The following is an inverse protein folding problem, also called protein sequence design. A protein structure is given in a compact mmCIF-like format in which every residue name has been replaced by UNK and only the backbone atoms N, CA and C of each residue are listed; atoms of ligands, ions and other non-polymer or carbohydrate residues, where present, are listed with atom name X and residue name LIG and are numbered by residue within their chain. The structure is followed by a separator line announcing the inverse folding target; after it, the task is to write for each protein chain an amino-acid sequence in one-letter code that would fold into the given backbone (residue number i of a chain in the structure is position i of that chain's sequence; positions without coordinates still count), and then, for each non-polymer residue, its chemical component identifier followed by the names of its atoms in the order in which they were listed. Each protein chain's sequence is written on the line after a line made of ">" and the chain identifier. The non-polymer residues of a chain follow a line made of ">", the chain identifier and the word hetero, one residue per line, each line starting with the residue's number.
data_IF_553969544430
#
_entry.id   IF_553969544430
#
_cell.length_a   1.000
_cell.length_b   1.000
_cell.length_c   1.000
_cell.angle_alpha   90.00
_cell.angle_beta   90.00
_cell.angle_gamma   90.00
#
_symmetry.space_group_name_H-M   'P 1'
#
loop_
_entity.id
_entity.type
_entity.pdbx_description
1 polymer ?
#
# COMPACT_ATOMS: atom_id res chain seq x y z
N UNK A 1 30.22 4.95 -44.39
CA UNK A 1 29.49 3.37 -43.93
C UNK A 1 29.71 2.94 -42.13
N UNK A 2 30.82 3.71 -41.65
CA UNK A 2 31.46 2.77 -40.32
C UNK A 2 30.30 3.72 -39.11
N UNK A 3 29.88 5.23 -39.28
CA UNK A 3 29.64 6.01 -38.11
C UNK A 3 28.02 4.95 -37.81
N UNK A 4 27.61 4.97 -38.76
CA UNK A 4 25.93 4.21 -38.87
C UNK A 4 25.82 3.16 -37.68
N UNK A 5 26.94 2.53 -38.25
CA UNK A 5 26.88 1.25 -37.58
C UNK A 5 27.12 1.32 -35.74
N UNK A 6 27.88 2.54 -35.63
CA UNK A 6 28.73 2.24 -34.29
C UNK A 6 27.25 3.27 -33.79
N UNK A 7 26.33 4.05 -34.15
CA UNK A 7 24.98 4.61 -33.87
C UNK A 7 24.26 3.26 -33.54
N UNK A 8 23.97 2.64 -34.46
CA UNK A 8 23.08 1.18 -34.42
C UNK A 8 23.25 0.57 -33.04
N UNK A 9 24.26 0.00 -32.97
CA UNK A 9 24.64 -0.71 -31.42
C UNK A 9 24.73 -0.24 -29.79
N UNK A 10 24.81 1.74 -30.42
CA UNK A 10 24.26 2.32 -29.49
C UNK A 10 23.20 2.53 -28.86
N UNK A 11 22.63 2.58 -29.79
CA UNK A 11 20.78 2.25 -29.90
C UNK A 11 20.52 0.97 -28.94
N UNK A 12 20.93 0.00 -29.65
CA UNK A 12 20.64 -1.40 -29.15
C UNK A 12 20.87 -1.55 -27.56
N UNK A 13 22.16 -1.28 -27.63
CA UNK A 13 22.68 -1.50 -26.22
C UNK A 13 21.69 -0.20 -25.05
N UNK A 14 21.53 0.87 -25.37
CA UNK A 14 20.20 1.68 -24.35
C UNK A 14 18.98 1.17 -24.53
N UNK A 15 18.36 0.09 -25.86
CA UNK A 15 17.25 -0.36 -25.41
C UNK A 15 17.48 -2.11 -24.56
N UNK A 16 18.45 -2.42 -24.21
CA UNK A 16 18.93 -3.61 -24.06
C UNK A 16 18.75 -3.14 -22.38
N UNK A 17 18.97 -1.44 -22.01
CA UNK A 17 19.24 -1.57 -20.48
C UNK A 17 17.78 -0.84 -20.08
N UNK A 18 17.39 -0.74 -21.41
CA UNK A 18 15.96 -0.06 -21.17
C UNK A 18 14.75 -1.48 -20.50
N UNK A 19 14.93 -2.45 -21.53
CA UNK A 19 14.04 -3.35 -20.98
C UNK A 19 14.28 -3.89 -19.20
N UNK A 20 15.67 -4.05 -19.00
CA UNK A 20 16.34 -4.79 -17.37
C UNK A 20 15.39 -3.93 -16.62
N UNK A 21 15.13 -2.60 -16.92
CA UNK A 21 14.35 -1.74 -15.55
C UNK A 21 13.13 -2.23 -15.38
N UNK A 22 12.16 -3.24 -15.66
CA UNK A 22 10.74 -3.06 -15.84
C UNK A 22 10.59 -4.38 -14.76
N UNK A 23 11.60 -5.16 -14.28
CA UNK A 23 11.19 -6.16 -13.46
C UNK A 23 11.25 -5.68 -11.76
N UNK A 24 10.19 -4.39 -11.49
CA UNK A 24 10.06 -4.95 -10.33
C UNK A 24 8.84 -6.33 -10.01
N UNK A 25 9.56 -6.51 -9.06
CA UNK A 25 8.06 -7.23 -8.46
C UNK A 25 6.80 -7.02 -7.70
N UNK A 26 5.89 -7.35 -9.22
CA UNK A 26 4.84 -7.03 -9.05
C UNK A 26 3.52 -8.43 -7.97
N UNK A 27 2.87 -7.90 -7.85
CA UNK A 27 1.75 -8.27 -6.48
C UNK A 27 1.08 -9.06 -7.97
N UNK A 28 0.49 -10.10 -7.74
CA UNK A 28 -0.76 -10.90 -8.71
C UNK A 28 -1.86 -11.28 -7.70
N UNK A 29 -3.25 -11.07 -8.59
CA UNK A 29 -4.17 -11.22 -7.88
C UNK A 29 -4.53 -12.42 -7.15
N UNK A 30 -4.12 -12.81 -5.46
CA UNK A 30 -4.22 -13.81 -4.88
C UNK A 30 -3.26 -13.88 -3.88
N UNK A 31 -1.87 -12.87 -3.82
CA UNK A 31 -0.60 -13.44 -3.83
C UNK A 31 -0.87 -12.67 -2.22
N UNK A 32 -0.43 -13.39 -0.90
CA UNK A 32 -0.33 -12.97 0.39
C UNK A 32 0.61 -11.72 0.11
N UNK A 33 -0.10 -10.42 0.74
CA UNK A 33 0.78 -9.44 0.91
C UNK A 33 1.51 -9.14 2.30
N UNK A 34 2.79 -8.85 2.76
CA UNK A 34 3.09 -9.68 3.93
C UNK A 34 2.73 -8.29 5.00
N UNK A 35 2.16 -8.52 6.11
CA UNK A 35 1.63 -7.47 7.14
C UNK A 35 2.55 -7.71 8.77
N UNK A 36 3.25 -7.11 9.19
CA UNK A 36 3.88 -6.96 10.50
C UNK A 36 3.09 -6.34 11.55
N UNK A 37 2.75 -6.36 12.63
CA UNK A 37 1.84 -5.65 13.74
C UNK A 37 3.06 -5.33 14.58
N UNK A 38 2.56 -4.07 15.52
CA UNK A 38 3.17 -3.86 16.87
C UNK A 38 2.14 -3.30 18.25
N UNK A 39 2.34 -3.87 19.12
CA UNK A 39 1.68 -3.23 20.01
C UNK A 39 2.12 -2.44 20.77
N UNK A 40 1.55 -0.97 21.53
CA UNK A 40 1.70 -0.66 22.75
C UNK A 40 0.37 -0.51 23.81
N UNK A 41 1.14 -0.50 25.27
CA UNK A 41 0.12 -0.56 26.08
C UNK A 41 1.26 0.01 27.02
N UNK A 42 0.99 1.50 27.82
CA UNK A 42 1.04 1.61 28.97
C UNK A 42 2.67 2.25 28.74
N UNK A 43 3.04 3.00 27.40
CA UNK A 43 3.71 3.09 26.65
C UNK A 43 5.28 2.54 26.20
N UNK A 44 4.74 1.22 26.70
CA UNK A 44 5.90 0.08 26.80
C UNK A 44 5.19 -0.48 24.88
N UNK A 45 6.33 -0.88 24.18
CA UNK A 45 5.56 -1.07 22.97
C UNK A 45 6.44 -2.58 22.48
N UNK A 46 5.73 -3.44 21.99
CA UNK A 46 6.26 -4.46 21.75
C UNK A 46 7.54 -4.55 20.30
N UNK A 47 7.90 -5.50 19.72
CA UNK A 47 8.68 -5.43 18.78
C UNK A 47 7.41 -5.42 17.61
N UNK A 48 8.15 -5.08 16.18
CA UNK A 48 7.33 -6.09 15.24
C UNK A 48 7.21 -7.25 15.05
N UNK A 49 5.93 -7.78 15.01
CA UNK A 49 5.99 -9.31 15.00
C UNK A 49 5.02 -9.46 13.57
N UNK A 50 5.69 -10.21 12.60
CA UNK A 50 4.70 -10.35 11.39
C UNK A 50 3.39 -11.67 11.54
N UNK A 51 2.84 -10.90 11.00
CA UNK A 51 1.03 -11.82 11.14
C UNK A 51 1.54 -13.02 10.03
N UNK A 52 0.53 -14.20 10.80
CA UNK A 52 1.22 -15.10 9.77
C UNK A 52 -0.02 -14.57 8.47
N UNK A 53 0.21 -15.55 7.54
CA UNK A 53 0.03 -15.43 6.62
C UNK A 53 -1.58 -15.39 6.11
N UNK A 54 -2.07 -16.26 6.70
CA UNK A 54 -3.84 -16.58 6.46
C UNK A 54 -4.70 -15.51 7.18
N UNK A 55 -3.59 -14.52 7.80
CA UNK A 55 -4.85 -13.56 8.49
C UNK A 55 -3.82 -12.17 7.95
N UNK A 56 -2.67 -12.22 6.55
CA UNK A 56 -2.61 -11.23 6.08
C UNK A 56 -3.63 -10.94 4.58
N UNK A 57 -3.66 -9.52 4.33
CA UNK A 57 -4.40 -9.43 3.03
C UNK A 57 -3.92 -10.01 1.84
N UNK A 58 -4.74 -10.57 1.18
CA UNK A 58 -4.67 -10.61 -0.36
C UNK A 58 -4.89 -10.17 -1.31
N UNK A 59 -4.00 -9.93 -1.93
CA UNK A 59 -3.86 -9.28 -2.93
C UNK A 59 -4.98 -8.78 -3.71
N UNK A 60 -5.73 -7.67 -4.44
CA UNK A 60 -6.84 -7.96 -5.16
C UNK A 60 -8.20 -8.23 -4.54
N UNK A 61 -8.16 -9.39 -3.49
CA UNK A 61 -9.44 -9.58 -2.77
C UNK A 61 -9.96 -9.09 -1.45
N UNK A 62 -10.92 -8.65 -1.35
CA UNK A 62 -11.93 -8.00 -0.72
C UNK A 62 -11.99 -9.26 0.80
N UNK A 63 -11.64 -9.29 2.19
CA UNK A 63 -11.49 -10.48 3.07
C UNK A 63 -11.67 -9.86 4.41
N UNK A 64 -12.77 -10.30 5.28
CA UNK A 64 -12.44 -10.51 6.84
C UNK A 64 -11.66 -11.45 7.11
N UNK A 65 -10.59 -11.21 8.12
CA UNK A 65 -9.92 -11.73 9.35
C UNK A 65 -9.98 -11.76 11.19
N UNK A 66 -10.31 -12.72 12.00
CA UNK A 66 -9.68 -12.63 13.25
C UNK A 66 -8.33 -12.41 13.49
N UNK A 67 -7.80 -11.45 13.72
CA UNK A 67 -6.53 -11.10 13.87
C UNK A 67 -6.35 -11.19 15.53
N UNK A 68 -5.64 -12.22 16.11
CA UNK A 68 -5.10 -12.37 17.63
C UNK A 68 -4.05 -11.21 17.76
N UNK A 69 -4.51 -11.23 18.93
CA UNK A 69 -3.62 -9.57 19.80
C UNK A 69 -3.52 -10.75 21.20
N UNK A 70 -2.13 -10.48 21.22
CA UNK A 70 -1.20 -11.26 22.62
C UNK A 70 -1.55 -10.60 24.01
N UNK A 71 -2.00 -10.62 24.93
CA UNK A 71 -1.90 -9.83 26.32
C UNK A 71 -0.52 -9.72 26.46
N UNK A 72 -0.52 -8.04 26.62
CA UNK A 72 0.44 -7.27 26.60
C UNK A 72 1.28 -7.26 27.80
N UNK A 73 2.60 -7.16 28.02
CA UNK A 73 3.32 -7.55 30.00
C UNK A 73 2.74 -6.10 30.63
N UNK A 74 2.40 -6.51 31.73
CA UNK A 74 1.98 -5.92 32.69
C UNK A 74 0.17 -5.46 32.44
N UNK A 75 -0.55 -6.14 31.81
CA UNK A 75 -1.84 -5.67 31.19
C UNK A 75 -2.85 -6.12 32.64
N UNK A 76 -2.91 -4.61 33.14
CA UNK A 76 -4.20 -4.13 34.20
C UNK A 76 -5.68 -4.22 33.41
N UNK A 77 -5.61 -3.56 32.72
CA UNK A 77 -6.98 -2.96 31.79
C UNK A 77 -6.93 -1.40 32.13
N UNK A 78 -5.70 -0.95 32.70
CA UNK A 78 -5.74 0.48 32.97
C UNK A 78 -5.67 1.26 32.10
N UNK A 79 -4.77 0.89 30.56
CA UNK A 79 -5.00 1.90 30.27
C UNK A 79 -5.03 1.07 28.83
N UNK A 80 -5.06 2.65 27.63
CA UNK A 80 -5.95 2.39 26.46
C UNK A 80 -4.58 1.29 25.58
N UNK A 81 -4.93 0.26 24.66
CA UNK A 81 -3.87 -0.76 24.01
C UNK A 81 -4.39 -0.27 22.66
N UNK A 82 -3.09 0.33 21.94
CA UNK A 82 -3.06 0.71 20.43
C UNK A 82 -2.23 -0.62 19.66
N UNK A 83 -2.65 -0.34 18.34
CA UNK A 83 -1.97 -1.41 17.70
C UNK A 83 -1.29 -0.51 16.09
N UNK A 84 -0.44 -0.84 15.60
CA UNK A 84 0.34 -0.21 14.68
C UNK A 84 0.41 -1.70 13.40
N UNK A 85 0.47 -1.17 12.12
CA UNK A 85 0.82 -1.94 11.02
C UNK A 85 1.80 -1.32 10.30
N UNK A 86 2.59 -2.34 9.70
CA UNK A 86 3.44 -2.56 8.46
C UNK A 86 2.85 -3.16 7.11
N UNK A 87 3.01 -2.79 6.03
CA UNK A 87 2.64 -3.40 4.53
C UNK A 87 3.01 -3.68 3.64
N UNK A 88 3.14 -4.55 3.00
CA UNK A 88 3.85 -4.55 1.84
C UNK A 88 5.33 -4.60 2.21
N UNK A 89 6.08 -5.82 2.71
CA UNK A 89 7.51 -5.41 3.37
C UNK A 89 7.96 -4.20 4.00
N UNK A 90 7.08 -3.66 4.72
CA UNK A 90 7.30 -2.28 5.43
C UNK A 90 7.81 -1.26 4.80
N UNK A 91 6.89 -1.50 3.53
CA UNK A 91 6.75 0.06 2.53
C UNK A 91 5.86 0.91 2.85
N UNK A 92 4.50 0.34 3.61
CA UNK A 92 3.37 1.38 4.62
C UNK A 92 3.00 1.09 5.65
N UNK A 93 3.71 2.16 6.55
CA UNK A 93 3.55 2.34 7.87
C UNK A 93 2.16 3.41 8.55
N UNK A 94 1.18 2.12 8.81
CA UNK A 94 -0.45 2.71 9.65
C UNK A 94 0.25 3.06 10.88
N UNK A 95 -0.32 4.27 11.11
CA UNK A 95 -0.24 5.00 12.57
C UNK A 95 -0.96 4.42 13.38
N UNK A 96 -0.64 4.68 15.15
CA UNK A 96 -1.10 3.59 15.52
C UNK A 96 -2.98 4.27 15.56
N UNK A 97 -3.42 2.69 16.12
CA UNK A 97 -4.71 2.84 15.47
C UNK A 97 -5.23 2.21 17.25
N UNK A 98 -6.37 3.04 18.15
CA UNK A 98 -6.57 2.81 19.47
C UNK A 98 -7.79 1.33 19.15
N UNK A 99 -7.36 0.62 20.04
CA UNK A 99 -8.07 -0.65 19.95
C UNK A 99 -8.89 -1.60 21.10
N UNK A 100 -8.19 -0.84 22.34
CA UNK A 100 -8.97 -1.23 23.73
C UNK A 100 -9.05 0.57 24.20
N UNK A 101 -10.18 0.42 24.19
CA UNK A 101 -10.89 1.74 24.97
C UNK A 101 -11.16 1.44 26.51
N UNK A 102 -11.06 2.47 27.48
CA UNK A 102 -12.14 2.64 28.59
C UNK A 102 -13.71 3.52 28.03
N UNK A 103 -13.24 4.24 27.29
CA UNK A 103 -14.43 5.57 26.95
C UNK A 103 -15.78 4.32 26.11
N UNK A 104 -15.39 3.79 25.09
CA UNK A 104 -16.43 2.91 24.25
C UNK A 104 -16.13 1.20 25.09
N UNK A 105 -17.68 0.70 25.48
CA UNK A 105 -18.03 -0.97 25.31
C UNK A 105 -18.36 -1.09 24.39
N UNK A 106 -17.90 -0.42 23.23
CA UNK A 106 -18.15 -1.48 21.57
C UNK A 106 -17.19 -2.42 21.80
N UNK A 107 -17.23 -3.15 20.77
CA UNK A 107 -15.50 -4.24 20.26
C UNK A 107 -16.02 -3.37 18.80
N UNK A 108 -14.43 -3.12 19.17
CA UNK A 108 -13.51 -2.19 17.55
C UNK A 108 -13.16 -3.89 16.61
N UNK A 109 -13.58 -2.88 15.31
CA UNK A 109 -12.98 -4.00 14.35
C UNK A 109 -12.16 -2.57 13.40
N UNK A 110 -11.42 -3.52 12.60
CA UNK A 110 -10.50 -2.51 11.78
C UNK A 110 -10.62 -2.44 10.29
N UNK A 111 -10.86 -1.49 10.06
CA UNK A 111 -11.11 -1.12 8.37
C UNK A 111 -9.50 -0.90 7.92
N UNK A 112 -9.15 -1.56 7.15
CA UNK A 112 -7.78 -1.66 5.91
C UNK A 112 -8.17 -1.14 4.77
N UNK A 113 -8.18 -0.33 4.07
CA UNK A 113 -8.39 0.27 2.70
C UNK A 113 -6.80 0.07 2.26
N UNK A 114 -6.81 -0.75 1.15
CA UNK A 114 -5.87 -0.67 0.26
C UNK A 114 -6.06 -0.34 -1.16
N UNK A 115 -5.29 0.42 -1.64
CA UNK A 115 -5.40 1.05 -2.94
C UNK A 115 -3.82 0.77 -3.60
N UNK A 116 -4.29 0.01 -4.54
CA UNK A 116 -3.32 -0.76 -5.65
C UNK A 116 -3.87 -0.56 -7.12
N UNK A 117 -2.61 -0.13 -7.75
CA UNK A 117 -2.45 0.00 -9.66
C UNK A 117 -2.12 -1.01 -10.17
N UNK A 118 -2.25 -1.85 -10.86
CA UNK A 118 -1.80 -3.16 -11.75
C UNK A 118 -1.29 -4.01 -10.27
N UNK A 119 0.09 -4.31 -10.52
CA UNK A 119 0.35 -5.03 -9.45
C UNK A 119 0.95 -4.63 -8.17
N UNK A 120 1.36 -3.13 -8.13
CA UNK A 120 1.31 -2.56 -7.02
C UNK A 120 0.40 -1.67 -6.12
N UNK A 121 1.09 -1.86 -4.51
CA UNK A 121 0.43 -1.10 -3.73
C UNK A 121 0.80 0.33 -3.31
N UNK A 122 -0.26 1.46 -3.64
CA UNK A 122 -0.07 2.83 -4.04
C UNK A 122 -0.09 3.34 -2.44
N UNK A 123 -1.16 2.95 -1.62
CA UNK A 123 -1.16 3.25 0.02
C UNK A 123 -1.99 2.42 0.31
N UNK A 124 -1.96 2.85 1.93
CA UNK A 124 -2.56 2.30 2.83
C UNK A 124 -3.11 2.92 3.69
N UNK A 125 -4.98 2.93 4.02
CA UNK A 125 -5.02 3.35 5.27
C UNK A 125 -5.75 2.76 6.14
N UNK A 126 -6.08 2.61 7.43
CA UNK A 126 -6.44 1.87 8.09
C UNK A 126 -7.19 2.65 9.30
N UNK A 127 -8.51 2.47 10.20
CA UNK A 127 -9.50 3.30 11.13
C UNK A 127 -9.61 2.27 11.62
N UNK A 128 -10.28 2.54 13.16
CA UNK A 128 -11.33 1.69 14.42
C UNK A 128 -12.42 2.08 14.12
N UNK A 129 -13.65 0.92 13.93
CA UNK A 129 -14.56 1.39 13.81
C UNK A 129 -15.38 0.38 14.52
N UNK A 130 -16.82 0.61 15.63
CA UNK A 130 -16.86 -0.41 16.38
C UNK A 130 -17.97 -1.36 15.16
N UNK A 131 -17.94 -2.46 15.79
CA UNK A 131 -18.32 -3.87 15.12
C UNK A 131 -20.45 -3.59 15.08
N UNK A 132 -20.65 -3.83 13.80
CA UNK A 132 -21.82 -3.48 13.69
C UNK A 132 -22.53 -4.18 14.34
N UNK A 133 -24.21 -4.04 14.82
CA UNK A 133 -24.88 -4.64 15.37
C UNK A 133 -25.43 -6.26 15.39
N UNK A 134 -25.33 -6.64 13.58
CA UNK A 134 -25.98 -7.24 13.30
C UNK A 134 -24.81 -9.24 13.60
N UNK A 135 -23.17 -8.28 13.93
CA UNK A 135 -22.01 -9.02 14.08
C UNK A 135 -22.36 -9.65 15.66
N UNK A 136 -23.26 -8.55 16.63
CA UNK A 136 -23.15 -9.30 17.61
C UNK A 136 -24.18 -9.95 18.27
N UNK A 137 -25.61 -9.83 17.20
CA UNK A 137 -26.44 -10.50 17.59
C UNK A 137 -26.34 -11.74 16.87
N UNK A 138 -25.82 -12.21 16.09
CA UNK A 138 -25.38 -13.70 15.64
C UNK A 138 -24.19 -14.20 16.96
N UNK A 139 -23.96 -13.42 17.53
CA UNK A 139 -22.82 -13.77 18.43
C UNK A 139 -22.36 -12.82 19.60
N UNK A 140 -23.26 -13.16 20.40
CA UNK A 140 -23.66 -12.58 21.58
C UNK A 140 -22.44 -12.72 22.85
N UNK A 141 -21.93 -13.80 22.55
CA UNK A 141 -20.33 -14.34 23.07
C UNK A 141 -19.53 -13.32 23.13
N UNK A 142 -19.14 -13.12 21.72
CA UNK A 142 -18.02 -11.91 21.65
C UNK A 142 -17.68 -10.86 22.37
N UNK A 143 -18.83 -9.99 22.25
CA UNK A 143 -18.62 -8.73 23.72
C UNK A 143 -18.16 -9.57 25.08
N UNK A 144 -18.64 -10.39 25.55
CA UNK A 144 -17.88 -11.17 26.65
C UNK A 144 -16.78 -11.54 26.83
N UNK A 145 -16.70 -12.69 25.93
CA UNK A 145 -15.23 -12.77 25.27
C UNK A 145 -14.00 -12.03 25.24
N UNK A 146 -14.32 -10.53 24.48
CA UNK A 146 -13.78 -9.60 24.60
C UNK A 146 -13.34 -8.68 25.33
N UNK A 147 -14.49 -8.56 26.21
CA UNK A 147 -14.12 -7.66 27.76
C UNK A 147 -13.74 -8.45 28.80
N UNK A 148 -14.00 -10.25 28.86
CA UNK A 148 -13.45 -10.34 29.98
C UNK A 148 -11.56 -10.17 30.12
N UNK A 149 -11.27 -9.97 31.29
CA UNK A 149 -9.52 -9.61 31.66
C UNK A 149 -8.52 -10.88 31.33
N UNK A 150 -9.32 -12.29 31.86
CA UNK A 150 -8.56 -13.14 31.55
C UNK A 150 -8.25 -14.06 30.45
N UNK A 151 -9.18 -14.02 29.38
CA UNK A 151 -9.78 -14.59 28.17
C UNK A 151 -8.82 -13.83 27.27
N UNK A 152 -7.54 -14.30 26.67
CA UNK A 152 -6.45 -13.85 25.66
C UNK A 152 -6.14 -15.30 25.09
N UNK A 153 -6.16 -15.49 23.92
CA UNK A 153 -5.89 -14.17 23.46
C UNK A 153 -7.16 -13.01 22.37
N UNK A 154 -7.06 -11.80 22.42
CA UNK A 154 -8.02 -11.15 22.33
C UNK A 154 -8.18 -10.79 20.24
N UNK A 155 -9.60 -11.79 19.87
CA UNK A 155 -9.49 -11.63 18.45
C UNK A 155 -10.59 -10.35 18.31
N UNK A 156 -9.58 -9.76 17.25
CA UNK A 156 -10.05 -8.82 16.27
C UNK A 156 -10.54 -9.05 15.05
N UNK A 157 -11.15 -8.73 14.28
CA UNK A 157 -12.18 -8.16 13.42
C UNK A 157 -11.03 -7.48 12.47
N UNK A 158 -10.64 -7.78 11.45
CA UNK A 158 -9.82 -6.89 10.41
C UNK A 158 -10.59 -6.90 9.14
N UNK A 159 -11.13 -5.84 8.54
CA UNK A 159 -11.42 -6.09 7.33
C UNK A 159 -10.45 -5.34 6.30
N UNK A 160 -10.43 -6.22 4.85
CA UNK A 160 -9.29 -5.61 4.24
C UNK A 160 -10.01 -5.65 2.58
N UNK A 161 -10.10 -3.98 2.10
CA UNK A 161 -10.76 -3.47 1.09
C UNK A 161 -9.71 -3.01 0.01
N UNK A 162 -10.01 -3.54 -0.90
CA UNK A 162 -9.19 -3.17 -2.22
C UNK A 162 -9.65 -2.57 -3.11
N UNK A 163 -9.04 -1.41 -3.15
CA UNK A 163 -9.44 -0.12 -4.26
C UNK A 163 -8.87 0.09 -5.63
N UNK A 164 -8.40 -0.41 -6.74
CA UNK A 164 -8.02 -0.55 -7.63
C UNK A 164 -7.90 1.42 -8.38
N UNK A 165 -6.98 1.37 -8.17
CA UNK A 165 -7.04 3.21 -8.59
C UNK A 165 -6.14 2.89 -10.58
N UNK A 166 -7.13 3.77 -11.33
CA UNK A 166 -5.49 3.75 -12.67
C UNK A 166 -4.62 4.42 -11.78
N UNK A 167 -3.61 4.38 -11.98
CA UNK A 167 -2.14 5.07 -11.95
C UNK A 167 -2.38 5.71 -13.29
N UNK A 168 -3.01 7.05 -13.57
CA UNK A 168 -2.43 7.89 -14.98
C UNK A 168 -1.13 8.39 -14.44
N UNK A 169 -0.32 7.90 -15.29
CA UNK A 169 1.01 8.85 -14.71
C UNK A 169 1.14 10.07 -15.59
N UNK A 170 0.98 11.15 -14.61
CA UNK A 170 0.41 12.15 -15.38
C UNK A 170 2.12 12.70 -15.48
N UNK A 171 2.97 12.56 -14.42
CA UNK A 171 3.97 13.11 -15.13
C UNK A 171 4.66 12.04 -16.03
N UNK A 172 5.06 11.11 -16.43
CA UNK A 172 5.29 10.44 -17.41
C UNK A 172 4.37 11.29 -19.06
N UNK A 173 3.30 11.54 -18.98
CA UNK A 173 2.17 12.48 -19.85
C UNK A 173 3.45 13.27 -20.44
N UNK A 174 3.01 14.49 -19.29
CA UNK A 174 4.09 15.59 -18.99
C UNK A 174 5.32 15.98 -19.79
N UNK A 175 5.81 14.67 -19.67
CA UNK A 175 7.91 14.06 -19.93
C UNK A 175 7.29 14.17 -21.73
N UNK A 176 6.09 13.28 -21.77
CA UNK A 176 6.19 12.56 -23.47
C UNK A 176 5.27 14.05 -23.88
N UNK A 177 4.75 14.75 -23.02
CA UNK A 177 4.25 15.87 -24.19
C UNK A 177 5.09 17.14 -24.22
N UNK A 178 5.93 17.19 -23.17
CA UNK A 178 7.47 18.47 -23.30
C UNK A 178 8.23 18.15 -23.75
N UNK A 179 8.58 16.81 -24.58
CA UNK A 179 9.88 15.87 -25.08
C UNK A 179 9.01 16.06 -26.81
N UNK A 180 7.47 15.61 -27.26
CA UNK A 180 7.31 16.19 -28.51
C UNK A 180 7.31 17.24 -28.81
N UNK A 181 7.19 18.38 -27.86
CA UNK A 181 6.56 19.84 -27.94
C UNK A 181 8.13 20.36 -28.59
N UNK A 182 9.48 19.51 -27.57
CA UNK A 182 10.17 20.26 -28.02
C UNK A 182 11.69 20.21 -29.51
N UNK A 183 10.81 18.71 -29.49
CA UNK A 183 11.31 17.87 -30.71
C UNK A 183 10.88 19.11 -32.11
N UNK A 184 9.65 19.24 -31.89
CA UNK A 184 8.69 19.93 -32.90
C UNK A 184 9.14 21.03 -33.12
N UNK A 185 9.37 22.01 -31.99
CA UNK A 185 10.10 23.46 -32.10
C UNK A 185 11.49 23.65 -32.70
N UNK A 186 12.55 22.29 -32.94
CA UNK A 186 13.57 22.51 -32.90
C UNK A 186 13.35 21.97 -34.68
N UNK A 187 12.43 21.19 -34.91
CA UNK A 187 12.53 20.75 -36.42
C UNK A 187 11.68 22.03 -37.07
N UNK A 188 11.02 22.63 -36.28
CA UNK A 188 10.61 24.24 -36.90
C UNK A 188 11.56 25.37 -37.06
N UNK A 189 12.54 25.24 -36.56
CA UNK A 189 13.29 26.22 -36.53
C UNK A 189 14.55 25.48 -37.34
N UNK A 190 14.84 24.62 -37.80
CA UNK A 190 15.86 24.03 -38.54
C UNK A 190 14.99 24.39 -39.81
N UNK A 191 13.56 24.23 -39.99
CA UNK A 191 12.60 24.47 -41.44
C UNK A 191 12.71 26.18 -41.58
N UNK A 192 12.32 26.70 -40.55
CA UNK A 192 12.78 28.88 -40.65
C UNK A 192 13.90 28.66 -41.72
N UNK A 193 15.21 28.11 -40.59
CA UNK A 193 16.98 28.46 -41.05
C UNK A 193 16.97 28.26 -42.49
N UNK A 194 16.73 26.99 -43.11
CA UNK A 194 16.59 26.40 -44.44
C UNK A 194 16.10 27.45 -45.20
N UNK A 195 14.55 27.69 -45.30
CA UNK A 195 14.03 29.05 -45.79
C UNK A 195 14.34 30.10 -45.73
N UNK A 196 14.87 30.07 -44.60
CA UNK A 196 15.37 31.81 -45.23
C UNK A 196 16.99 32.03 -45.33
N UNK A 197 17.53 31.04 -45.68
CA UNK A 197 18.64 30.73 -46.58
C UNK A 197 18.38 30.92 -48.03
N UNK A 198 17.33 29.84 -48.06
CA UNK A 198 16.86 30.83 -49.91
C UNK A 198 16.31 31.27 -50.32
N UNK A 199 15.57 32.58 -49.55
CA UNK A 199 15.37 33.86 -49.57
C UNK A 199 16.53 35.19 -49.78
N UNK A 200 17.24 34.84 -49.03
CA UNK A 200 19.02 35.61 -49.49
C UNK A 200 19.91 35.18 -50.41
N UNK A 201 19.36 34.72 -51.72
CA UNK A 201 20.30 34.04 -52.21
C UNK A 201 18.80 34.35 -53.69
#
# INVERSE_FOLDING_TARGET
>A
SRSRSRSRRVVEKIMIMIMIIGCGAAYRPGDVVPLSRMGQYHAMRTNWHDVLGHHCPIFGVNREVLLPIPKPTGYTGADAYKISFQVGREKFLIPWLLVINRKSPEVPMIDVHLRHSGGDIHGVTAKVVNMPHHYLDIHEDIRKAFWDPENWPKRILVRYFWEERSEIDVSGGFYVLFGAGFLLTLVMAIYILQSSQEKLV
#
